data_IF_994933573229
#
_entry.id   IF_994933573229
#
_cell.length_a   1.000
_cell.length_b   1.000
_cell.length_c   1.000
_cell.angle_alpha   90.00
_cell.angle_beta   90.00
_cell.angle_gamma   90.00
#
_symmetry.space_group_name_H-M   'P 1'
#
loop_
_entity.id
_entity.type
_entity.pdbx_description
1 polymer ?
#
# COMPACT_ATOMS: atom_id res chain seq x y z
N UNK A 1 -13.83 -5.72 15.84
CA UNK A 1 -12.65 -6.18 16.37
C UNK A 1 -11.91 -5.31 15.08
N UNK A 2 -11.62 -5.07 14.55
CA UNK A 2 -10.71 -4.13 13.85
C UNK A 2 -11.36 -3.44 11.97
N UNK A 3 -12.22 -3.83 11.43
CA UNK A 3 -12.92 -3.55 10.81
C UNK A 3 -13.68 -2.20 11.39
N UNK A 4 -14.37 -2.67 12.40
CA UNK A 4 -15.50 -1.46 13.17
C UNK A 4 -14.81 -0.30 13.99
N UNK A 5 -13.33 -0.69 13.97
CA UNK A 5 -12.50 0.47 14.82
C UNK A 5 -12.37 1.79 13.79
N UNK A 6 -11.44 0.74 12.07
CA UNK A 6 -11.42 1.63 11.07
C UNK A 6 -12.52 2.44 11.23
N UNK A 7 -14.12 1.58 11.10
CA UNK A 7 -14.94 2.16 10.60
C UNK A 7 -15.59 3.53 11.67
N UNK A 8 -15.04 3.25 13.00
CA UNK A 8 -15.16 4.44 13.85
C UNK A 8 -14.28 5.41 13.66
N UNK A 9 -13.60 5.36 12.84
CA UNK A 9 -11.95 6.21 12.81
C UNK A 9 -12.78 7.07 11.63
N UNK A 10 -13.23 6.45 10.36
CA UNK A 10 -13.54 7.12 9.23
C UNK A 10 -14.77 7.70 9.51
N UNK A 11 -15.84 7.29 10.30
CA UNK A 11 -16.54 8.15 10.89
C UNK A 11 -16.15 9.50 11.70
N UNK A 12 -15.63 9.45 12.38
CA UNK A 12 -14.90 10.38 13.13
C UNK A 12 -14.63 11.57 12.49
N UNK A 13 -13.44 11.34 11.47
CA UNK A 13 -12.75 11.62 10.35
C UNK A 13 -13.82 12.33 9.13
N UNK A 14 -14.70 12.24 9.32
CA UNK A 14 -15.97 12.66 7.91
C UNK A 14 -15.47 11.91 7.18
N UNK A 15 -15.05 11.07 6.81
CA UNK A 15 -14.93 10.25 5.24
C UNK A 15 -15.28 9.22 5.09
N UNK A 16 -16.30 8.50 5.81
CA UNK A 16 -17.91 8.14 5.67
C UNK A 16 -18.81 8.20 6.49
N UNK A 17 -20.29 8.06 6.02
CA UNK A 17 -21.32 7.98 6.91
C UNK A 17 -21.55 6.63 7.89
N UNK A 18 -22.56 6.62 8.94
CA UNK A 18 -22.57 5.85 9.60
C UNK A 18 -23.71 4.38 8.68
N UNK A 19 -24.58 5.48 7.77
CA UNK A 19 -24.96 4.46 6.48
C UNK A 19 -23.79 3.48 5.56
N UNK A 20 -23.05 4.44 5.32
CA UNK A 20 -21.76 3.57 4.27
C UNK A 20 -21.23 2.93 5.11
N UNK A 21 -20.69 2.75 6.62
CA UNK A 21 -20.05 2.02 7.10
C UNK A 21 -20.88 0.38 7.24
N UNK A 22 -22.51 0.67 7.31
CA UNK A 22 -23.12 -0.68 7.24
C UNK A 22 -23.03 -1.00 6.11
N UNK A 23 -23.52 -0.31 5.28
CA UNK A 23 -23.35 -0.95 4.11
C UNK A 23 -21.75 -1.93 3.55
N UNK A 24 -20.85 -1.16 4.07
CA UNK A 24 -19.62 -2.00 3.97
C UNK A 24 -19.76 -3.05 4.97
N UNK A 25 -19.75 -3.07 5.93
CA UNK A 25 -20.24 -4.19 6.57
C UNK A 25 -20.91 -5.24 6.02
N UNK A 26 -21.87 -5.28 5.62
CA UNK A 26 -22.75 -5.86 5.48
C UNK A 26 -22.21 -7.01 3.82
N UNK A 27 -21.53 -5.80 2.73
CA UNK A 27 -20.82 -6.43 1.96
C UNK A 27 -19.40 -7.25 2.20
N UNK A 28 -18.56 -6.72 3.42
CA UNK A 28 -17.66 -7.83 4.24
C UNK A 28 -18.33 -8.73 4.49
N UNK A 29 -19.44 -9.35 5.03
CA UNK A 29 -20.04 -10.55 5.69
C UNK A 29 -20.16 -11.12 4.33
N UNK A 30 -20.83 -10.87 3.51
CA UNK A 30 -21.20 -11.76 2.18
C UNK A 30 -19.37 -12.04 1.60
N UNK A 31 -18.68 -11.19 1.96
CA UNK A 31 -17.47 -10.62 1.20
C UNK A 31 -16.31 -11.33 1.97
N UNK A 32 -16.00 -12.69 2.62
CA UNK A 32 -15.04 -12.37 3.98
C UNK A 32 -14.08 -12.51 3.44
N UNK A 33 -13.62 -12.23 2.74
CA UNK A 33 -12.17 -12.18 1.66
C UNK A 33 -11.25 -10.34 1.91
N UNK A 34 -12.29 -10.30 1.84
CA UNK A 34 -12.16 -8.41 1.80
C UNK A 34 -11.79 -7.51 2.68
N UNK A 35 -10.82 -6.97 2.80
CA UNK A 35 -11.10 -5.56 3.76
C UNK A 35 -12.49 -4.64 3.90
N UNK A 36 -12.48 -4.01 4.74
CA UNK A 36 -13.54 -2.91 5.19
C UNK A 36 -12.36 -1.84 3.85
N UNK A 37 -11.81 -1.57 4.37
CA UNK A 37 -11.16 -0.28 3.46
C UNK A 37 -11.20 -0.67 1.67
N UNK A 38 -10.75 -1.77 1.26
CA UNK A 38 -11.05 -2.37 -0.11
C UNK A 38 -12.08 -2.85 -0.44
N UNK A 39 -13.38 -2.58 0.26
CA UNK A 39 -15.22 -2.51 -0.12
C UNK A 39 -15.37 -0.67 -0.41
N UNK A 40 -14.69 -0.05 0.83
CA UNK A 40 -14.67 1.42 1.01
C UNK A 40 -14.40 2.15 -0.51
N UNK A 41 -13.06 1.42 -0.90
CA UNK A 41 -12.66 1.59 -2.20
C UNK A 41 -13.42 1.86 -3.43
N UNK A 42 -13.63 0.21 -3.22
CA UNK A 42 -15.46 -0.14 -4.85
C UNK A 42 -16.35 0.68 -4.47
N UNK A 43 -16.79 1.18 -3.53
CA UNK A 43 -17.47 2.09 -2.73
C UNK A 43 -17.28 3.85 -3.78
N UNK A 44 -16.35 3.71 -3.96
CA UNK A 44 -16.21 4.72 -4.57
C UNK A 44 -15.56 6.08 -3.67
N UNK A 45 -14.86 5.33 -2.26
CA UNK A 45 -14.25 6.37 -1.27
C UNK A 45 -12.80 5.99 -1.67
N UNK A 46 -11.59 7.12 -2.07
CA UNK A 46 -10.63 7.65 -1.99
C UNK A 46 -9.75 6.89 -0.94
N UNK A 47 -8.70 5.61 -1.56
CA UNK A 47 -7.90 5.14 -0.40
C UNK A 47 -7.09 5.94 0.13
N UNK A 48 -6.88 7.25 -0.32
CA UNK A 48 -5.72 8.28 -0.15
C UNK A 48 -6.35 8.87 1.34
N UNK A 49 -7.71 9.22 1.62
CA UNK A 49 -8.57 9.50 2.33
C UNK A 49 -8.53 8.44 3.48
N UNK A 50 -8.75 7.26 3.45
CA UNK A 50 -8.49 6.12 4.10
C UNK A 50 -7.70 6.41 5.09
N UNK A 51 -6.74 5.81 3.98
CA UNK A 51 -5.20 5.61 4.84
C UNK A 51 -4.73 6.76 5.43
N UNK A 52 -4.98 8.42 4.62
CA UNK A 52 -4.73 9.15 6.09
C UNK A 52 -5.65 9.31 7.19
N UNK A 53 -6.77 8.66 7.01
CA UNK A 53 -7.71 8.67 8.42
C UNK A 53 -7.06 7.87 9.10
N UNK A 54 -6.39 6.74 8.95
CA UNK A 54 -5.75 5.92 9.84
C UNK A 54 -4.61 6.34 10.23
N UNK A 55 -3.58 7.20 9.56
CA UNK A 55 -2.39 7.70 10.02
C UNK A 55 -3.29 9.09 11.03
N UNK A 56 -3.89 9.57 10.99
CA UNK A 56 -4.08 10.89 11.57
C UNK A 56 -5.07 10.48 12.35
N UNK A 57 -5.49 9.10 12.55
CA UNK A 57 -6.24 9.06 14.34
C UNK A 57 -5.40 8.49 15.20
N UNK A 58 -4.43 8.07 14.60
CA UNK A 58 -3.48 7.57 15.96
C UNK A 58 -2.49 8.71 15.97
N UNK A 59 -2.49 8.94 17.51
CA UNK A 59 -1.43 9.29 18.20
C UNK A 59 -0.11 8.07 18.08
N UNK A 60 0.53 7.82 16.75
CA UNK A 60 1.19 7.30 15.73
C UNK A 60 1.12 5.99 16.99
N UNK A 61 0.88 4.86 15.93
CA UNK A 61 1.31 3.56 16.18
C UNK A 61 1.63 3.47 14.66
N UNK A 62 2.52 3.58 14.70
CA UNK A 62 4.04 3.07 13.47
C UNK A 62 3.94 1.68 13.25
N UNK A 63 4.36 1.48 11.75
CA UNK A 63 4.16 -0.31 11.33
C UNK A 63 5.22 -0.98 12.05
N UNK A 64 6.38 -0.05 13.42
CA UNK A 64 7.24 -0.71 14.27
C UNK A 64 6.59 -0.82 15.23
N UNK A 65 5.76 0.00 15.89
CA UNK A 65 4.99 -0.30 17.16
C UNK A 65 3.65 -1.96 16.41
N UNK A 66 3.19 -1.54 15.42
CA UNK A 66 2.15 -2.09 15.10
C UNK A 66 3.14 -4.42 15.30
N UNK A 67 4.21 -4.08 14.71
CA UNK A 67 5.16 -5.45 14.55
C UNK A 67 5.02 -5.57 16.40
N UNK A 68 5.49 -4.61 17.30
CA UNK A 68 5.50 -5.19 18.62
C UNK A 68 4.31 -5.36 19.34
N UNK A 69 3.15 -4.59 18.68
CA UNK A 69 1.89 -5.37 19.35
C UNK A 69 1.42 -6.65 19.07
N UNK A 70 1.96 -7.17 18.23
CA UNK A 70 1.40 -8.38 17.56
C UNK A 70 2.86 -9.31 17.91
N UNK A 71 3.72 -8.98 18.64
CA UNK A 71 5.41 -9.59 19.33
C UNK A 71 6.04 -9.81 18.35
N UNK A 72 5.55 -9.57 17.04
CA UNK A 72 6.62 -9.77 15.78
C UNK A 72 8.30 -9.16 16.12
N UNK A 73 7.90 -8.24 16.85
CA UNK A 73 9.42 -7.22 16.87
C UNK A 73 9.59 -6.99 18.65
N UNK A 74 10.35 -6.85 19.00
CA UNK A 74 10.94 -6.46 20.14
C UNK A 74 10.74 -4.68 20.25
N UNK A 75 10.22 -3.84 21.36
CA UNK A 75 10.15 -2.91 21.31
C UNK A 75 12.19 -2.43 21.16
N UNK A 76 13.04 -2.34 21.74
CA UNK A 76 14.49 -2.80 21.76
C UNK A 76 14.76 -2.58 20.54
N UNK A 77 14.35 -3.32 19.62
CA UNK A 77 14.99 -3.64 18.11
C UNK A 77 13.87 -2.63 17.28
N UNK A 78 12.81 -2.55 17.68
CA UNK A 78 12.50 -1.06 17.16
C UNK A 78 13.16 -0.08 17.26
N UNK A 79 13.56 -0.09 18.56
CA UNK A 79 14.51 1.61 18.86
C UNK A 79 15.45 1.63 17.59
N UNK A 80 16.40 0.52 18.14
CA UNK A 80 17.51 0.70 17.38
C UNK A 80 17.39 0.89 15.70
N UNK A 81 16.41 -0.44 15.16
CA UNK A 81 16.21 0.00 13.62
C UNK A 81 15.60 1.54 13.42
N UNK A 82 14.49 2.23 14.05
CA UNK A 82 14.48 3.90 14.10
C UNK A 82 15.91 4.60 14.01
N UNK A 83 16.62 4.66 15.06
CA UNK A 83 17.74 5.30 15.01
C UNK A 83 19.36 5.04 13.44
N UNK A 84 18.85 3.55 13.15
CA UNK A 84 19.67 3.51 11.75
C UNK A 84 18.97 3.89 10.57
N UNK A 85 17.31 3.74 10.76
CA UNK A 85 16.47 4.29 9.44
C UNK A 85 16.89 5.97 9.74
N UNK A 86 16.94 6.84 10.70
CA UNK A 86 17.32 7.95 11.09
C UNK A 86 19.11 8.61 10.20
N UNK A 87 19.87 7.84 10.74
CA UNK A 87 20.86 7.58 10.18
C UNK A 87 21.09 7.90 8.63
N UNK A 88 20.60 6.76 7.88
CA UNK A 88 20.62 6.71 6.77
C UNK A 88 19.84 7.86 6.07
N UNK A 89 18.49 8.15 6.64
CA UNK A 89 17.99 9.57 6.12
C UNK A 89 18.85 10.63 5.83
N UNK A 90 19.68 10.62 7.26
CA UNK A 90 20.60 11.67 7.36
C UNK A 90 22.00 12.15 6.43
N UNK A 91 22.32 10.93 5.45
CA UNK A 91 23.32 10.09 4.28
C UNK A 91 22.26 10.41 2.98
N UNK A 92 21.25 10.78 3.50
CA UNK A 92 20.49 11.05 1.66
C UNK A 92 19.62 9.93 1.53
N UNK A 93 20.35 8.40 2.04
CA UNK A 93 19.17 7.48 1.86
C UNK A 93 17.76 7.54 2.46
N UNK A 94 16.71 7.35 1.62
CA UNK A 94 15.71 6.96 2.35
C UNK A 94 15.05 5.39 2.32
N UNK A 95 15.41 4.72 3.41
CA UNK A 95 14.66 3.33 3.23
C UNK A 95 13.73 3.37 4.47
N UNK A 96 11.90 2.82 4.07
CA UNK A 96 11.39 2.62 5.04
C UNK A 96 11.29 1.94 5.96
N UNK A 97 10.80 1.87 7.22
CA UNK A 97 11.27 0.55 8.54
C UNK A 97 11.49 -0.79 8.03
N UNK A 98 10.13 -0.81 7.39
CA UNK A 98 9.73 -2.46 7.27
C UNK A 98 10.43 -2.62 6.53
N UNK A 99 10.95 -2.05 5.26
CA UNK A 99 11.91 -2.62 4.40
C UNK A 99 13.85 -3.10 5.18
N UNK A 100 13.84 -2.34 5.70
CA UNK A 100 15.05 -2.03 6.48
C UNK A 100 14.85 -3.48 7.81
N UNK A 101 13.72 -3.34 8.42
CA UNK A 101 13.46 -5.11 9.06
C UNK A 101 13.58 -5.86 8.44
N UNK A 102 12.86 -5.86 7.33
CA UNK A 102 12.67 -7.75 6.41
C UNK A 102 14.40 -7.25 5.83
N UNK A 103 15.10 -6.90 5.63
CA UNK A 103 16.20 -6.52 4.88
C UNK A 103 17.71 -7.44 6.10
N UNK A 104 17.38 -6.62 7.25
CA UNK A 104 17.97 -7.27 8.18
C UNK A 104 17.78 -8.98 8.82
N UNK A 105 16.50 -9.17 8.36
CA UNK A 105 15.84 -10.66 8.49
C UNK A 105 15.35 -10.56 10.11
N UNK A 106 14.85 -9.05 10.84
CA UNK A 106 14.26 -9.97 11.98
C UNK A 106 12.98 -9.93 11.77
N UNK A 107 12.27 -8.69 11.12
CA UNK A 107 10.60 -9.66 10.78
C UNK A 107 10.57 -9.96 9.11
N UNK A 108 9.57 -11.76 9.15
CA UNK A 108 9.72 -11.74 7.92
C UNK A 108 8.84 -11.06 6.76
N UNK A 109 9.33 -11.49 5.49
CA UNK A 109 8.14 -10.47 4.79
C UNK A 109 6.97 -10.93 4.64
N UNK A 110 6.24 -11.79 5.19
CA UNK A 110 5.31 -12.33 5.06
C UNK A 110 4.22 -11.89 6.80
N UNK A 111 5.15 -12.30 7.63
CA UNK A 111 4.77 -10.92 8.92
C UNK A 111 4.00 -9.87 9.01
N UNK A 112 5.09 -8.84 7.61
CA UNK A 112 4.92 -7.63 7.17
C UNK A 112 4.12 -7.39 6.88
N UNK A 113 3.97 -7.62 6.15
CA UNK A 113 2.93 -7.55 4.70
C UNK A 113 1.83 -8.02 5.39
N UNK A 114 1.50 -9.21 6.28
CA UNK A 114 -0.05 -9.37 7.22
C UNK A 114 -0.15 -8.21 7.86
N UNK A 115 0.65 -7.47 8.67
CA UNK A 115 0.56 -6.82 9.69
C UNK A 115 0.29 -5.12 8.64
N UNK A 116 0.89 -4.67 7.69
CA UNK A 116 0.70 -4.12 6.76
C UNK A 116 -1.32 -4.06 6.33
N UNK A 117 -1.47 -4.95 5.90
CA UNK A 117 -2.61 -5.31 5.38
C UNK A 117 -3.84 -5.29 5.87
N UNK A 118 -3.84 -6.13 7.38
CA UNK A 118 -4.97 -5.57 7.98
C UNK A 118 -4.85 -4.23 8.86
N UNK A 119 -3.40 -3.41 8.94
CA UNK A 119 -3.44 -2.11 9.64
C UNK A 119 -3.87 -1.36 8.25
N UNK A 120 -3.97 -1.07 7.21
CA UNK A 120 -4.67 -0.15 6.18
C UNK A 120 -5.79 -1.10 5.48
N UNK A 121 -6.32 -1.77 5.39
CA UNK A 121 -7.07 -2.46 4.88
C UNK A 121 -7.39 -2.91 4.00
N UNK A 122 -5.65 -3.27 3.11
CA UNK A 122 -5.55 -3.28 1.81
C UNK A 122 -5.29 -4.91 1.61
N UNK A 123 -5.10 -5.34 -0.05
CA UNK A 123 -5.13 -6.94 -0.27
C UNK A 123 -3.72 -6.67 -0.11
N UNK A 124 -2.98 -8.12 -0.14
CA UNK A 124 -2.22 -8.65 -0.54
C UNK A 124 -2.36 -8.97 -1.69
N UNK A 125 -0.88 -9.18 -2.61
CA UNK A 125 -0.70 -9.53 -4.24
C UNK A 125 0.49 -10.39 -4.33
N UNK A 126 0.55 -11.24 -5.02
CA UNK A 126 1.92 -11.87 -5.09
C UNK A 126 2.03 -11.28 -6.70
N UNK A 127 3.55 -11.11 -6.86
CA UNK A 127 3.93 -10.41 -8.08
C UNK A 127 4.54 -11.86 -9.23
N UNK A 128 5.10 -12.70 -8.85
CA UNK A 128 5.56 -13.88 -9.67
C UNK A 128 5.65 -14.28 -10.94
N UNK A 129 4.04 -14.18 -11.30
CA UNK A 129 3.67 -13.96 -12.11
C UNK A 129 2.81 -12.42 -13.36
N UNK A 130 3.02 -11.59 -12.70
CA UNK A 130 3.07 -10.22 -12.95
C UNK A 130 3.49 -9.85 -14.18
N UNK A 131 2.26 -10.07 -15.40
CA UNK A 131 2.59 -8.95 -16.21
C UNK A 131 2.76 -7.39 -16.39
N UNK A 132 3.36 -7.07 -15.74
CA UNK A 132 3.82 -5.48 -15.84
C UNK A 132 4.22 -5.51 -16.78
N UNK A 133 4.16 -4.44 -17.46
CA UNK A 133 4.40 -3.78 -19.14
C UNK A 133 4.41 -2.35 -19.13
N UNK A 134 5.65 -1.87 -20.12
CA UNK A 134 5.85 -0.53 -20.02
C UNK A 134 4.70 0.01 -20.94
N UNK A 135 3.90 -0.27 -20.98
CA UNK A 135 2.74 0.40 -21.41
C UNK A 135 1.33 0.24 -20.40
N UNK A 136 1.72 -0.43 -19.56
CA UNK A 136 1.00 -0.44 -18.61
C UNK A 136 1.39 1.10 -17.51
N UNK A 137 2.39 0.55 -17.10
CA UNK A 137 3.03 1.67 -16.05
C UNK A 137 2.98 3.15 -17.13
N UNK A 138 3.14 3.31 -18.26
CA UNK A 138 3.07 4.60 -19.00
C UNK A 138 1.75 5.47 -18.35
N UNK A 139 0.83 4.29 -18.21
CA UNK A 139 -0.64 5.68 -17.84
C UNK A 139 -0.10 6.41 -16.68
N UNK A 140 0.53 6.17 -15.62
CA UNK A 140 0.97 6.56 -14.36
C UNK A 140 2.12 7.73 -14.51
N UNK A 141 2.86 7.59 -16.00
CA UNK A 141 4.02 8.25 -15.72
C UNK A 141 5.31 6.78 -15.32
N UNK A 142 6.34 6.59 -15.78
CA UNK A 142 7.53 5.56 -16.02
C UNK A 142 8.38 6.32 -15.02
N UNK A 143 8.44 7.55 -15.14
CA UNK A 143 9.23 8.39 -13.71
C UNK A 143 8.45 8.37 -12.54
N UNK A 144 7.28 8.25 -12.67
CA UNK A 144 6.53 8.30 -11.57
C UNK A 144 6.19 7.25 -10.89
N UNK A 145 6.01 5.90 -11.47
CA UNK A 145 6.08 4.29 -11.38
C UNK A 145 7.27 3.90 -10.79
N UNK A 146 8.15 4.32 -11.16
CA UNK A 146 9.30 4.07 -10.96
C UNK A 146 10.17 4.61 -9.51
N UNK A 147 9.91 5.96 -9.79
CA UNK A 147 10.41 6.98 -8.25
C UNK A 147 9.95 6.56 -7.06
N UNK A 148 8.26 6.29 -7.46
CA UNK A 148 7.14 5.97 -6.22
C UNK A 148 7.56 4.37 -5.65
N UNK A 149 8.10 3.54 -6.71
CA UNK A 149 8.38 2.34 -6.29
C UNK A 149 6.53 1.55 -6.88
N UNK A 150 6.17 1.59 -7.94
CA UNK A 150 4.31 1.32 -8.00
C UNK A 150 4.30 0.40 -9.20
N UNK A 151 3.49 -0.16 -9.18
CA UNK A 151 3.70 -1.21 -10.47
C UNK A 151 2.24 -1.73 -10.55
N UNK A 152 1.79 -0.94 -11.57
CA UNK A 152 0.85 -0.89 -12.62
C UNK A 152 0.29 -2.94 -12.61
N UNK A 153 -0.40 -3.33 -12.23
CA UNK A 153 -1.06 -4.45 -12.62
C UNK A 153 -2.17 -5.18 -13.59
N UNK A 154 -3.23 -4.17 -13.52
CA UNK A 154 -4.44 -4.20 -14.63
C UNK A 154 -4.45 -3.07 -15.18
N UNK A 155 -5.07 -2.31 -16.14
CA UNK A 155 -5.88 -1.12 -15.98
C UNK A 155 -7.10 -1.78 -16.94
N UNK A 156 -8.75 -1.01 -16.20
CA UNK A 156 -9.61 -1.13 -16.83
C UNK A 156 -10.24 0.43 -17.35
N UNK A 157 -11.26 0.58 -18.17
CA UNK A 157 -11.86 2.15 -18.41
C UNK A 157 -11.85 2.71 -17.05
N UNK A 158 -12.61 1.67 -16.09
CA UNK A 158 -13.78 2.40 -14.55
C UNK A 158 -12.77 1.57 -13.23
N UNK A 159 -11.30 1.05 -13.72
CA UNK A 159 -10.55 0.51 -12.33
C UNK A 159 -9.16 0.63 -13.02
N UNK A 160 -7.98 1.29 -11.80
CA UNK A 160 -6.65 0.65 -12.27
C UNK A 160 -6.30 0.18 -11.12
N UNK A 161 -5.28 -1.24 -11.18
CA UNK A 161 -5.23 -2.14 -10.24
C UNK A 161 -3.76 -1.89 -9.99
N UNK A 162 -2.85 -1.20 -8.86
CA UNK A 162 -1.22 -0.50 -8.73
C UNK A 162 -1.17 -1.70 -7.11
N UNK A 163 0.36 -2.42 -7.10
CA UNK A 163 0.60 -2.88 -6.19
C UNK A 163 2.20 -2.07 -5.28
N UNK A 164 2.22 -1.73 -4.18
CA UNK A 164 3.17 -0.74 -3.68
C UNK A 164 3.82 -1.57 -2.70
N UNK A 165 4.73 -1.26 -2.05
CA UNK A 165 5.75 -1.90 -0.61
C UNK A 165 4.86 -1.12 0.35
N UNK A 166 4.56 -0.19 0.21
CA UNK A 166 4.22 0.61 1.53
C UNK A 166 3.35 1.20 1.01
N UNK A 167 2.07 1.45 2.17
CA UNK A 167 0.90 2.85 1.56
C UNK A 167 1.76 4.11 2.15
N UNK A 168 1.20 5.17 0.63
CA UNK A 168 1.95 6.56 1.26
C UNK A 168 0.79 7.48 0.75
N UNK A 169 -0.10 8.18 1.92
CA UNK A 169 -1.04 8.96 1.62
C UNK A 169 -1.38 9.87 0.68
N UNK A 170 0.17 10.46 0.68
CA UNK A 170 1.00 11.65 -0.57
C UNK A 170 0.57 11.22 -2.16
N UNK A 171 1.14 9.98 -2.15
CA UNK A 171 1.37 9.19 -3.46
C UNK A 171 -0.21 9.27 -3.69
N UNK A 172 -0.52 8.49 -3.09
CA UNK A 172 -2.15 7.70 -3.41
C UNK A 172 -2.56 9.31 -3.70
N UNK A 173 -2.77 10.12 -3.01
CA UNK A 173 -3.54 11.67 -3.28
C UNK A 173 -2.92 11.99 -5.15
N UNK A 174 -1.59 11.85 -4.85
CA UNK A 174 -1.12 12.67 -6.58
C UNK A 174 -1.97 11.43 -7.45
N UNK A 175 -1.50 10.06 -7.17
CA UNK A 175 -2.47 9.73 -8.50
C UNK A 175 -3.92 8.92 -8.77
N UNK A 176 -4.33 9.38 -7.77
CA UNK A 176 -5.85 9.48 -7.56
C UNK A 176 -6.48 10.90 -8.57
N UNK A 177 -6.06 11.91 -7.83
CA UNK A 177 -6.04 13.31 -8.76
C UNK A 177 -5.48 13.10 -10.23
N UNK A 178 -4.73 12.82 -10.25
CA UNK A 178 -4.44 12.32 -12.16
C UNK A 178 -5.31 11.40 -12.95
N UNK A 179 -6.13 10.70 -11.94
CA UNK A 179 -6.85 9.32 -12.77
C UNK A 179 -7.96 10.67 -13.27
N UNK A 180 -8.59 10.06 -14.70
CA UNK A 180 -9.79 10.40 -15.23
C UNK A 180 -11.00 10.27 -14.30
N UNK A 181 -12.17 11.06 -14.68
CA UNK A 181 -12.95 11.01 -13.58
C UNK A 181 -13.77 9.91 -13.48
N UNK A 182 -14.22 9.04 -12.77
CA UNK A 182 -14.85 7.88 -12.64
C UNK A 182 -14.15 6.73 -12.57
N UNK A 183 -12.50 6.84 -12.72
CA UNK A 183 -11.98 5.83 -12.93
C UNK A 183 -11.36 5.66 -11.68
N UNK A 184 -11.46 4.42 -10.60
CA UNK A 184 -11.15 4.69 -9.56
C UNK A 184 -9.69 3.53 -9.40
N UNK A 185 -8.87 3.81 -8.29
CA UNK A 185 -7.99 3.02 -7.93
C UNK A 185 -8.00 1.60 -7.24
N UNK A 186 -7.66 0.73 -7.11
CA UNK A 186 -7.35 -0.44 -6.27
C UNK A 186 -5.79 -0.51 -5.57
N UNK A 187 -5.56 0.20 -4.88
CA UNK A 187 -4.11 -0.18 -4.30
C UNK A 187 -3.92 -1.94 -3.22
N UNK A 188 -3.27 -2.32 -4.01
CA UNK A 188 -2.32 -3.78 -3.33
C UNK A 188 -1.24 -3.35 -2.50
N UNK A 189 -1.10 -4.64 -1.51
CA UNK A 189 0.58 -4.72 -0.75
C UNK A 189 1.10 -6.23 -1.89
N UNK A 190 2.59 -5.91 -2.02
CA UNK A 190 3.15 -6.57 -2.34
C UNK A 190 4.58 -6.60 -1.54
N UNK A 191 5.68 -8.23 -1.94
CA UNK A 191 6.79 -7.75 -1.14
C UNK A 191 7.44 -5.98 -1.80
N UNK A 192 8.65 -5.75 -1.17
CA UNK A 192 10.02 -4.77 -1.77
C UNK A 192 10.11 -5.22 -2.81
N UNK A 193 11.19 -6.60 -2.58
CA UNK A 193 12.12 -7.32 -3.47
C UNK A 193 11.06 -7.58 -4.92
N UNK A 194 9.80 -7.60 -4.59
CA UNK A 194 9.20 -8.28 -5.91
C UNK A 194 8.69 -6.77 -6.50
N UNK A 195 8.62 -6.12 -5.98
CA UNK A 195 8.03 -4.58 -6.36
C UNK A 195 9.46 -4.29 -7.10
N UNK A 196 10.83 -4.06 -6.83
CA UNK A 196 11.87 -4.09 -7.32
C UNK A 196 12.04 -5.01 -8.56
N UNK A 197 12.55 -6.10 -8.44
CA UNK A 197 12.46 -7.21 -9.56
C UNK A 197 11.37 -6.90 -10.88
N UNK A 198 10.43 -6.77 -10.18
CA UNK A 198 9.05 -6.18 -11.34
C UNK A 198 9.40 -5.13 -12.21
N UNK A 199 9.67 -3.95 -11.69
CA UNK A 199 10.15 -2.65 -12.24
C UNK A 199 11.55 -2.70 -12.78
N UNK A 200 12.56 -3.84 -12.87
CA UNK A 200 13.82 -3.77 -13.18
C UNK A 200 13.52 -4.39 -14.38
N UNK A 201 12.58 -5.68 -14.54
CA UNK A 201 12.19 -6.58 -15.45
C UNK A 201 11.29 -5.63 -16.34
N UNK A 202 10.82 -4.47 -15.86
CA UNK A 202 9.75 -3.52 -17.34
C UNK A 202 10.63 -2.32 -17.70
N UNK A 203 11.82 -2.23 -17.14
CA UNK A 203 12.47 -1.10 -17.64
C UNK A 203 14.03 -1.61 -17.99
N UNK A 204 14.50 -2.94 -17.80
CA UNK A 204 16.03 -3.81 -18.65
C UNK A 204 15.72 -3.20 -19.63
N UNK A 205 16.69 -2.44 -20.14
CA UNK A 205 17.21 -2.36 -21.03
C UNK A 205 17.44 -3.07 -22.63
N UNK A 206 17.83 -4.33 -21.62
CA UNK A 206 18.08 -5.42 -22.58
C UNK A 206 16.50 -6.47 -22.53
N UNK A 207 15.37 -5.92 -22.36
CA UNK A 207 14.24 -6.58 -22.52
C UNK A 207 13.96 -6.41 -24.13
N UNK A 208 13.23 -6.95 -24.78
CA UNK A 208 13.00 -7.27 -26.48
C UNK A 208 11.43 -6.49 -26.35
N UNK A 209 11.01 -6.29 -25.31
CA UNK A 209 9.46 -5.48 -25.06
C UNK A 209 9.85 -3.64 -25.11
N UNK A 210 10.75 -3.47 -25.07
CA UNK A 210 10.94 -2.13 -25.10
C UNK A 210 11.04 -1.06 -26.30
N UNK A 211 11.62 -1.50 -27.14
CA UNK A 211 12.04 -1.09 -28.66
C UNK A 211 10.41 -1.34 -29.64
N UNK A 212 9.13 -0.83 -29.36
CA UNK A 212 8.57 0.02 -30.48
C UNK A 212 8.20 1.50 -30.38
N UNK A 213 8.75 2.27 -30.89
CA UNK A 213 8.85 3.55 -31.75
C UNK A 213 7.85 4.57 -30.91
#
# INVERSE_FOLDING_TARGET
MMSEQIGRILIRKKIISEADLKAAMERQQQEPGKYLGQILCEMGFPQSRIVRAIFSNNKRKRIGEILVDRGALAQETLDEYLLEQQALKKKGVYVPLGTLLVQRKIVSGENYLSALSAHFSMPVVSLVDCRASAALQRQIGEAFAARNRIVVLKSSPRQLTVAVAQPDPVVFEQLEKAMPKGKSILFCLAPPAAIESCLDRVYDPFNKNSLLY
#
